data_IF_875834152704
#
_entry.id   IF_875834152704
#
_cell.length_a   1.000
_cell.length_b   1.000
_cell.length_c   1.000
_cell.angle_alpha   90.00
_cell.angle_beta   90.00
_cell.angle_gamma   90.00
#
_symmetry.space_group_name_H-M   'P 1'
#
loop_
_entity.id
_entity.type
_entity.pdbx_description
1 polymer ?
#
# COMPACT_ATOMS: atom_id res chain seq x y z
N UNK A 1 -17.67 22.19 -3.70
CA UNK A 1 -17.27 20.31 -4.11
C UNK A 1 -18.27 19.62 -2.64
N UNK A 2 -18.91 18.97 -3.20
CA UNK A 2 -19.82 18.01 -2.10
C UNK A 2 -18.74 16.76 -1.61
N UNK A 3 -18.68 16.79 -0.16
CA UNK A 3 -18.19 15.98 0.57
C UNK A 3 -18.02 14.67 0.26
N UNK A 4 -19.51 14.27 -0.15
CA UNK A 4 -19.36 12.53 -1.21
C UNK A 4 -18.89 12.53 -2.63
N UNK A 5 -18.89 14.05 -3.36
CA UNK A 5 -17.85 13.86 -4.22
C UNK A 5 -16.28 13.42 -4.33
N UNK A 6 -16.23 14.52 -3.43
CA UNK A 6 -14.65 14.05 -3.14
C UNK A 6 -14.48 12.62 -2.40
N UNK A 7 -15.10 12.26 -1.40
CA UNK A 7 -14.87 10.84 -0.85
C UNK A 7 -14.84 9.49 -1.95
N UNK A 8 -15.88 10.09 -3.16
CA UNK A 8 -16.15 8.58 -4.76
C UNK A 8 -14.73 9.05 -5.50
N UNK A 9 -14.22 9.91 -5.43
CA UNK A 9 -13.55 10.68 -5.91
C UNK A 9 -11.90 9.86 -5.39
N UNK A 10 -11.95 9.43 -4.38
CA UNK A 10 -10.88 9.27 -3.84
C UNK A 10 -10.86 7.46 -3.72
N UNK A 11 -11.94 7.14 -3.50
CA UNK A 11 -12.21 5.85 -3.47
C UNK A 11 -12.37 5.12 -5.39
N UNK A 12 -12.21 5.43 -6.06
CA UNK A 12 -12.20 5.47 -7.46
C UNK A 12 -10.73 5.45 -8.07
N UNK A 13 -10.07 6.18 -7.18
CA UNK A 13 -8.75 6.56 -7.37
C UNK A 13 -7.60 5.36 -6.56
N UNK A 14 -8.02 4.99 -5.36
CA UNK A 14 -8.02 3.81 -4.59
C UNK A 14 -8.36 2.81 -5.08
N UNK A 15 -9.60 2.51 -5.39
CA UNK A 15 -9.45 0.56 -6.62
C UNK A 15 -8.55 0.97 -7.73
N UNK A 16 -8.65 1.85 -8.70
CA UNK A 16 -7.32 1.65 -9.54
C UNK A 16 -6.00 1.17 -8.89
N UNK A 17 -5.60 1.98 -7.87
CA UNK A 17 -4.07 1.60 -7.43
C UNK A 17 -4.53 0.42 -6.87
N UNK A 18 -5.29 -0.61 -5.83
CA UNK A 18 -5.19 -1.51 -5.12
C UNK A 18 -5.22 -2.87 -6.35
N UNK A 19 -6.14 -2.57 -7.24
CA UNK A 19 -6.14 -3.57 -9.12
C UNK A 19 -5.09 -3.54 -9.21
N UNK A 20 -4.15 -2.53 -9.77
CA UNK A 20 -2.96 -2.75 -10.35
C UNK A 20 -2.30 -3.82 -8.77
N UNK A 21 -1.80 -3.15 -7.74
CA UNK A 21 -1.63 -4.19 -6.86
C UNK A 21 -1.75 -5.30 -6.75
N UNK A 22 -2.73 -6.09 -6.43
CA UNK A 22 -3.02 -7.65 -6.27
C UNK A 22 -2.59 -7.79 -7.72
N UNK A 23 -3.05 -7.61 -8.75
CA UNK A 23 -2.29 -7.96 -9.82
C UNK A 23 -0.75 -8.55 -9.46
N UNK A 24 -0.31 -7.30 -10.05
CA UNK A 24 1.82 -7.72 -9.47
C UNK A 24 1.82 -8.23 -8.57
N UNK A 25 1.04 -8.69 -7.20
CA UNK A 25 1.00 -9.56 -6.65
C UNK A 25 0.72 -10.81 -7.16
N UNK A 26 -0.27 -11.16 -7.45
CA UNK A 26 -0.25 -12.07 -8.21
C UNK A 26 0.30 -12.72 -9.74
N UNK A 27 0.94 -11.85 -10.60
CA UNK A 27 1.97 -11.97 -11.34
C UNK A 27 3.83 -12.51 -11.05
N UNK A 28 4.03 -11.58 -10.55
CA UNK A 28 5.80 -11.43 -9.71
C UNK A 28 5.52 -12.56 -8.57
N UNK A 29 4.72 -12.69 -7.63
CA UNK A 29 4.49 -13.21 -6.03
C UNK A 29 5.76 -14.05 -5.86
N UNK A 30 7.33 -14.07 -5.05
CA UNK A 30 8.01 -14.74 -4.69
C UNK A 30 7.25 -15.62 -3.44
N UNK A 31 6.35 -16.51 -4.32
CA UNK A 31 5.91 -17.69 -3.36
C UNK A 31 4.10 -17.42 -3.43
N UNK A 32 3.96 -18.55 -2.29
CA UNK A 32 2.54 -18.65 -1.81
C UNK A 32 1.72 -17.32 -1.42
N UNK A 33 2.87 -16.91 -0.23
CA UNK A 33 2.10 -15.47 0.35
C UNK A 33 1.75 -14.17 -0.30
N UNK A 34 2.75 -13.63 -1.48
CA UNK A 34 2.40 -12.63 -2.26
C UNK A 34 0.78 -12.98 -2.65
N UNK A 35 0.28 -13.84 -3.17
CA UNK A 35 -0.58 -14.73 -3.62
C UNK A 35 -2.04 -14.57 -2.66
N UNK A 36 -1.41 -15.40 -1.47
CA UNK A 36 -2.41 -15.00 -0.51
C UNK A 36 -2.89 -13.17 -0.08
N UNK A 37 -1.74 -12.43 -0.06
CA UNK A 37 -1.95 -10.72 -0.10
C UNK A 37 -2.52 -10.47 -1.45
N UNK A 38 -2.53 -10.84 -2.11
CA UNK A 38 -3.28 -10.69 -3.72
C UNK A 38 -4.76 -10.74 -3.73
N UNK A 39 -4.75 -12.01 -2.86
CA UNK A 39 -6.43 -12.14 -2.80
C UNK A 39 -6.81 -11.33 -1.28
N UNK A 40 -6.14 -10.94 -0.56
CA UNK A 40 -6.97 -9.89 0.40
C UNK A 40 -7.20 -8.36 -0.68
N UNK A 41 -6.17 -8.22 -1.15
CA UNK A 41 -6.47 -6.47 -1.92
C UNK A 41 -7.24 -7.63 -3.34
N UNK A 42 -7.85 -8.00 -3.76
CA UNK A 42 -8.80 -8.44 -4.23
C UNK A 42 -10.03 -8.07 -3.12
N UNK A 43 -10.10 -9.05 -1.97
CA UNK A 43 -11.29 -8.83 -1.34
C UNK A 43 -11.66 -7.19 -1.24
N UNK A 44 -10.58 -6.60 -0.75
CA UNK A 44 -10.98 -4.81 -0.62
C UNK A 44 -11.28 -4.21 -1.81
N UNK A 45 -11.31 -4.64 -3.13
CA UNK A 45 -11.46 -4.11 -4.25
C UNK A 45 -13.09 -4.04 -4.59
N UNK A 46 -13.86 -5.24 -4.04
CA UNK A 46 -15.13 -5.56 -3.80
C UNK A 46 -15.61 -4.83 -2.92
N UNK A 47 -15.41 -4.76 -1.75
CA UNK A 47 -16.08 -3.63 -0.93
C UNK A 47 -15.76 -2.45 -1.04
N UNK A 48 -14.67 -2.01 -1.94
CA UNK A 48 -14.31 -0.50 -2.64
C UNK A 48 -15.45 -0.11 -3.20
N UNK A 49 -15.64 -0.82 -4.52
CA UNK A 49 -16.69 -1.19 -5.63
C UNK A 49 -18.42 -0.72 -4.43
N UNK A 50 -18.44 -1.62 -3.55
CA UNK A 50 -19.82 -1.41 -3.04
C UNK A 50 -20.06 0.04 -2.50
N UNK A 51 -19.24 0.75 -1.52
CA UNK A 51 -18.79 1.61 -1.45
C UNK A 51 -19.11 2.84 -2.65
N UNK A 52 -18.74 2.55 -3.39
CA UNK A 52 -18.68 3.73 -4.39
C UNK A 52 -19.76 3.57 -5.15
N UNK A 53 -20.31 2.51 -5.53
CA UNK A 53 -21.74 2.48 -5.91
C UNK A 53 -22.52 3.29 -4.73
N UNK A 54 -22.09 3.19 -3.79
CA UNK A 54 -23.45 3.34 -2.50
C UNK A 54 -23.24 5.14 -2.59
N UNK A 55 -22.11 5.48 -2.47
CA UNK A 55 -21.86 7.02 -2.57
C UNK A 55 -22.32 7.47 -3.62
N UNK A 56 -21.80 6.40 -4.65
CA UNK A 56 -22.86 7.23 -6.35
C UNK A 56 -24.27 7.81 -5.89
N UNK A 57 -25.03 6.86 -5.39
CA UNK A 57 -26.39 6.85 -5.06
C UNK A 57 -27.28 7.72 -4.39
N UNK A 58 -25.68 8.34 -3.35
CA UNK A 58 -26.22 9.24 -2.27
C UNK A 58 -26.17 10.69 -3.21
N UNK A 59 -24.80 10.83 -4.10
CA UNK A 59 -25.02 11.82 -4.47
C UNK A 59 -25.93 12.10 -5.78
N UNK A 60 -26.74 10.84 -6.17
CA UNK A 60 -27.55 11.25 -6.99
C UNK A 60 -28.98 11.73 -6.32
N UNK A 61 -28.81 11.49 -4.97
CA UNK A 61 -30.32 11.58 -4.33
C UNK A 61 -29.91 13.07 -3.65
N UNK A 62 -28.84 13.44 -2.94
CA UNK A 62 -28.18 14.71 -3.04
C UNK A 62 -28.80 15.52 -4.16
N UNK A 63 -28.35 15.52 -5.38
CA UNK A 63 -29.17 16.26 -6.50
C UNK A 63 -29.84 16.39 -6.57
N UNK A 64 -31.33 15.52 -6.58
CA UNK A 64 -32.71 15.74 -6.55
C UNK A 64 -33.42 16.23 -5.45
N UNK A 65 -32.46 16.58 -4.20
CA UNK A 65 -33.17 17.59 -3.63
C UNK A 65 -33.92 15.50 -2.69
N UNK A 66 -33.35 14.65 -2.18
CA UNK A 66 -34.14 13.75 -1.96
C UNK A 66 -33.20 12.85 -0.96
N UNK A 67 -32.33 13.06 0.27
CA UNK A 67 -31.27 13.08 0.57
C UNK A 67 -31.84 13.13 1.87
N UNK A 68 -32.39 12.32 2.76
CA UNK A 68 -32.68 12.15 4.29
C UNK A 68 -31.81 11.34 5.16
N UNK A 69 -30.50 10.36 4.80
CA UNK A 69 -29.79 10.07 5.25
C UNK A 69 -28.47 10.01 5.09
N UNK A 70 -28.25 10.75 6.11
CA UNK A 70 -26.33 11.27 6.35
C UNK A 70 -25.33 10.05 6.83
N UNK A 71 -25.82 9.26 7.48
CA UNK A 71 -24.91 7.88 8.28
C UNK A 71 -24.14 7.06 6.96
N UNK A 72 -24.72 6.95 5.25
CA UNK A 72 -23.92 6.24 4.45
C UNK A 72 -22.50 6.95 4.47
N UNK A 73 -22.42 8.36 4.56
CA UNK A 73 -21.24 9.07 4.50
C UNK A 73 -20.07 8.60 5.47
N UNK A 74 -20.61 8.65 6.75
CA UNK A 74 -19.71 7.99 7.70
C UNK A 74 -19.29 6.64 7.62
N UNK A 75 -20.03 5.83 7.78
CA UNK A 75 -19.51 4.40 7.32
C UNK A 75 -18.83 4.37 6.19
N UNK A 76 -19.13 4.95 4.75
CA UNK A 76 -17.95 4.74 3.53
C UNK A 76 -16.64 5.58 3.95
N UNK A 77 -16.75 6.89 4.78
CA UNK A 77 -15.66 6.90 5.45
C UNK A 77 -14.67 6.36 6.05
N UNK A 78 -15.34 5.26 7.35
CA UNK A 78 -14.78 4.69 8.35
C UNK A 78 -13.99 3.37 7.23
N UNK A 79 -14.63 3.07 6.72
CA UNK A 79 -14.37 2.20 5.77
C UNK A 79 -13.32 2.12 4.86
N UNK A 80 -12.89 3.45 4.24
CA UNK A 80 -12.06 3.83 3.55
C UNK A 80 -10.81 3.85 4.07
N UNK A 81 -10.95 4.68 5.44
CA UNK A 81 -9.49 5.25 6.13
C UNK A 81 -9.12 4.26 7.01
N UNK A 82 -10.27 2.49 7.15
CA UNK A 82 -9.76 1.64 7.76
C UNK A 82 -8.71 0.41 6.54
N UNK A 83 -9.17 0.89 5.39
CA UNK A 83 -7.82 0.48 4.43
C UNK A 83 -6.68 0.73 4.28
N UNK A 84 -7.12 2.40 4.11
CA UNK A 84 -5.50 2.69 4.34
C UNK A 84 -4.76 2.98 5.77
N UNK A 85 -5.32 2.74 6.97
CA UNK A 85 -4.49 2.59 7.61
C UNK A 85 -3.69 1.07 7.96
N UNK A 86 -4.69 -0.29 7.49
CA UNK A 86 -4.14 -1.51 7.44
C UNK A 86 -3.27 -1.37 6.24
N UNK A 87 -3.20 -0.58 5.49
CA UNK A 87 -2.07 -0.17 4.34
C UNK A 87 -0.97 0.67 4.96
N UNK A 88 -0.94 1.50 5.66
CA UNK A 88 0.21 2.55 6.37
C UNK A 88 0.71 1.74 7.36
N UNK A 89 0.23 0.82 8.37
CA UNK A 89 0.84 -0.09 9.30
C UNK A 89 2.07 -1.24 8.70
N UNK A 90 1.32 -1.78 7.29
CA UNK A 90 2.42 -2.58 6.70
C UNK A 90 3.66 -1.36 5.95
N UNK A 91 3.35 -0.63 5.55
CA UNK A 91 4.49 -0.06 4.88
C UNK A 91 5.26 0.50 6.01
N UNK A 92 4.87 1.13 6.64
CA UNK A 92 5.71 1.50 8.14
C UNK A 92 6.19 1.04 8.66
N UNK A 93 6.42 -0.44 9.40
CA UNK A 93 6.85 -1.79 9.28
C UNK A 93 7.96 -2.08 8.24
N UNK A 94 7.46 -2.21 7.25
CA UNK A 94 8.52 -2.21 6.02
C UNK A 94 9.50 -1.00 5.39
N UNK A 95 8.79 -0.17 5.71
CA UNK A 95 10.18 1.02 5.71
C UNK A 95 10.84 0.51 6.97
N UNK A 96 10.65 0.64 8.70
CA UNK A 96 11.14 0.58 9.42
C UNK A 96 12.63 -0.47 9.79
N UNK A 97 11.53 -1.93 8.20
CA UNK A 97 12.88 -3.20 8.05
C UNK A 97 14.06 -2.34 7.12
N UNK A 98 13.94 -1.75 5.98
CA UNK A 98 14.63 -0.66 5.03
C UNK A 98 13.98 0.57 4.41
N UNK A 99 14.99 1.23 4.28
CA UNK A 99 14.50 2.41 3.70
C UNK A 99 14.81 2.79 2.21
N UNK A 100 13.91 2.64 1.96
CA UNK A 100 14.06 2.09 0.53
C UNK A 100 13.95 3.68 -0.54
N UNK A 101 14.89 4.64 -0.33
CA UNK A 101 15.05 6.00 -0.87
C UNK A 101 15.35 6.43 -2.14
N UNK A 102 14.91 5.34 -2.74
CA UNK A 102 15.25 5.86 -4.46
C UNK A 102 13.65 5.80 -5.00
N UNK A 103 12.67 5.71 -4.26
CA UNK A 103 11.41 6.57 -4.87
C UNK A 103 10.32 6.57 -3.67
N UNK A 104 9.62 7.19 -4.00
CA UNK A 104 8.20 7.95 -2.81
C UNK A 104 8.20 6.27 -2.75
N UNK A 105 7.70 6.23 -1.39
CA UNK A 105 7.88 4.54 -0.83
C UNK A 105 5.80 4.44 -0.96
N UNK A 106 5.73 3.49 -0.26
CA UNK A 106 3.79 2.71 -0.30
C UNK A 106 3.93 3.74 1.06
N UNK A 107 4.75 4.00 2.10
CA UNK A 107 4.83 4.86 3.40
C UNK A 107 4.48 6.29 2.89
N UNK A 108 4.88 6.66 1.99
CA UNK A 108 4.93 8.24 1.58
C UNK A 108 3.53 7.99 1.01
N UNK A 109 3.30 7.44 0.30
CA UNK A 109 1.92 7.66 -0.28
C UNK A 109 0.43 7.48 0.57
N UNK A 110 0.83 6.17 1.67
CA UNK A 110 -0.31 5.94 2.41
C UNK A 110 -0.76 7.28 3.43
N UNK A 111 0.61 8.10 3.34
CA UNK A 111 0.46 9.21 4.11
C UNK A 111 -0.55 10.48 3.63
N UNK A 112 0.13 10.57 2.38
CA UNK A 112 -0.70 11.85 1.67
C UNK A 112 -2.03 11.25 1.17
N UNK A 113 -2.26 9.97 0.99
CA UNK A 113 -3.77 9.22 0.99
C UNK A 113 -4.61 9.90 2.61
N UNK A 114 -3.52 9.11 3.95
CA UNK A 114 -4.31 10.17 5.35
C UNK A 114 -4.70 11.41 4.68
N UNK A 115 -3.98 12.23 4.84
CA UNK A 115 -3.83 13.61 4.39
C UNK A 115 -5.17 14.55 3.85
N UNK A 116 -5.32 13.25 2.67
CA UNK A 116 -6.64 13.96 1.51
C UNK A 116 -7.59 13.26 2.39
N UNK A 117 -8.10 11.74 2.94
CA UNK A 117 -8.75 11.86 3.98
C UNK A 117 -9.05 12.53 4.92
N UNK A 118 -8.03 13.02 6.07
CA UNK A 118 -8.16 13.90 6.90
C UNK A 118 -8.90 15.50 6.33
N UNK A 119 -8.59 15.95 4.94
CA UNK A 119 -9.11 16.81 4.28
C UNK A 119 -10.74 16.74 4.40
N UNK A 120 -11.17 15.67 3.45
CA UNK A 120 -12.35 15.18 3.51
C UNK A 120 -13.36 14.83 4.60
N UNK A 121 -12.77 14.35 6.03
CA UNK A 121 -13.11 14.59 7.21
C UNK A 121 -13.84 16.00 7.63
N UNK A 122 -12.75 16.48 7.35
CA UNK A 122 -13.12 18.03 7.82
C UNK A 122 -14.53 18.55 7.24
N UNK A 123 -14.71 18.61 6.05
CA UNK A 123 -15.57 18.38 5.03
C UNK A 123 -16.91 17.79 5.68
N UNK A 124 -16.44 16.45 6.35
CA UNK A 124 -17.44 15.66 6.18
C UNK A 124 -18.28 15.62 7.71
N UNK A 125 -17.26 16.63 8.68
CA UNK A 125 -17.08 16.79 10.14
C UNK A 125 -16.99 15.62 11.06
N UNK A 126 -16.56 14.53 10.30
CA UNK A 126 -16.23 13.17 11.23
C UNK A 126 -15.06 13.54 11.83
N UNK A 127 -14.91 13.00 13.08
CA UNK A 127 -13.13 12.70 14.16
C UNK A 127 -12.24 11.24 12.94
N UNK A 128 -11.20 12.18 13.05
CA UNK A 128 -10.25 11.69 12.34
C UNK A 128 -9.39 11.80 13.10
N UNK A 129 -9.38 11.61 14.59
CA UNK A 129 -8.20 10.99 15.60
C UNK A 129 -8.46 9.84 15.76
N UNK A 130 -10.00 9.11 15.70
CA UNK A 130 -10.22 7.78 16.16
C UNK A 130 -9.99 6.78 14.99
N UNK A 131 -9.36 5.91 15.29
CA UNK A 131 -8.91 4.46 14.12
C UNK A 131 -10.24 4.15 13.80
N UNK A 132 -10.14 4.02 12.89
CA UNK A 132 -11.56 3.10 11.91
C UNK A 132 -11.15 1.55 12.47
N UNK A 133 -12.35 1.09 12.48
CA UNK A 133 -12.69 -0.30 12.97
C UNK A 133 -13.13 -1.41 12.38
N UNK A 134 -12.83 -2.60 12.13
CA UNK A 134 -12.86 -3.17 10.96
C UNK A 134 -14.58 -3.79 11.22
N UNK A 135 -16.00 -3.30 10.20
CA UNK A 135 -17.11 -3.55 10.17
C UNK A 135 -17.93 -4.63 9.17
N UNK A 136 -16.97 -5.26 8.62
CA UNK A 136 -17.33 -6.16 8.22
C UNK A 136 -16.07 -7.24 8.24
N UNK A 137 -16.49 -8.68 7.62
CA UNK A 137 -15.76 -9.86 7.73
C UNK A 137 -14.20 -9.89 7.26
N UNK A 138 -14.50 -9.28 5.63
CA UNK A 138 -13.07 -8.65 5.20
C UNK A 138 -12.81 -7.96 5.47
N UNK A 139 -13.18 -6.80 6.54
CA UNK A 139 -11.96 -6.04 6.86
C UNK A 139 -11.04 -6.73 8.35
N UNK A 140 -12.35 -7.44 8.94
CA UNK A 140 -11.57 -8.15 10.24
C UNK A 140 -10.49 -9.15 9.83
N UNK A 141 -10.80 -10.02 8.67
CA UNK A 141 -9.29 -10.62 8.32
C UNK A 141 -8.01 -10.11 7.67
N UNK A 142 -8.62 -8.55 7.16
CA UNK A 142 -7.68 -7.79 6.59
C UNK A 142 -6.86 -7.24 7.70
N UNK A 143 -7.58 -6.54 8.76
CA UNK A 143 -6.64 -5.98 10.37
C UNK A 143 -6.10 -7.19 10.32
N UNK A 144 -6.35 -8.64 10.47
CA UNK A 144 -5.81 -9.92 11.35
C UNK A 144 -4.08 -9.73 10.32
N UNK A 145 -4.68 -10.19 9.00
CA UNK A 145 -3.72 -10.43 8.19
C UNK A 145 -2.17 -9.29 8.03
N UNK A 146 -2.66 -8.03 8.14
CA UNK A 146 -2.08 -6.92 8.18
C UNK A 146 -1.17 -6.76 9.00
N UNK A 147 -1.65 -6.69 10.58
CA UNK A 147 -1.06 -7.46 12.26
C UNK A 147 -0.08 -8.25 11.73
N UNK A 148 -0.46 -9.59 10.89
CA UNK A 148 0.65 -10.37 11.42
C UNK A 148 1.93 -10.19 10.41
N UNK A 149 1.38 -9.45 9.07
CA UNK A 149 2.27 -9.16 8.34
C UNK A 149 3.69 -8.36 9.13
N UNK A 150 3.10 -7.58 9.31
CA UNK A 150 3.56 -6.14 10.02
C UNK A 150 4.27 -6.93 11.22
N UNK A 151 3.99 -7.66 12.43
CA UNK A 151 4.40 -8.11 13.75
C UNK A 151 5.55 -9.07 12.97
N UNK A 152 5.52 -10.11 11.64
CA UNK A 152 6.99 -10.87 11.29
C UNK A 152 8.18 -9.57 10.91
N UNK A 153 7.81 -8.76 10.50
CA UNK A 153 8.57 -7.70 9.71
C UNK A 153 9.61 -7.28 10.90
N UNK A 154 8.54 -6.81 11.82
CA UNK A 154 9.25 -6.05 13.08
C UNK A 154 10.23 -7.13 13.89
N UNK A 155 9.60 -8.35 14.09
CA UNK A 155 10.09 -9.25 14.73
C UNK A 155 11.80 -10.13 13.75
N UNK A 156 11.66 -10.00 12.76
CA UNK A 156 12.68 -9.97 11.96
C UNK A 156 14.08 -8.86 12.05
N UNK A 157 13.26 -7.40 12.24
CA UNK A 157 14.05 -6.45 12.45
C UNK A 157 14.65 -6.39 14.15
N UNK A 158 14.30 -7.06 14.97
CA UNK A 158 14.49 -7.28 16.47
C UNK A 158 15.42 -8.74 16.67
N UNK A 159 14.87 -9.68 16.18
CA UNK A 159 15.63 -10.69 15.79
C UNK A 159 17.05 -10.89 15.22
N UNK A 160 17.00 -9.96 14.22
CA UNK A 160 18.67 -9.32 13.54
C UNK A 160 19.54 -8.49 14.45
N UNK A 161 18.76 -7.15 14.63
CA UNK A 161 19.24 -6.29 15.90
C UNK A 161 19.88 -7.08 17.03
N UNK A 162 19.62 -8.01 17.45
CA UNK A 162 20.04 -8.81 18.74
C UNK A 162 21.13 -9.91 18.64
N UNK A 163 20.88 -10.85 17.20
CA UNK A 163 21.99 -11.38 16.52
C UNK A 163 22.16 -11.20 15.03
N UNK A 164 23.07 -10.01 14.35
CA UNK A 164 23.19 -9.98 13.13
C UNK A 164 23.76 -11.10 12.20
N UNK A 165 24.36 -12.02 13.32
CA UNK A 165 24.80 -13.28 12.35
C UNK A 165 23.53 -14.65 12.13
N UNK A 166 22.98 -14.48 12.63
CA UNK A 166 21.62 -15.14 12.60
C UNK A 166 21.64 -15.78 11.51
N UNK A 167 21.32 -17.01 10.90
CA UNK A 167 20.65 -17.81 9.80
C UNK A 167 19.28 -16.83 9.35
N UNK A 168 19.53 -16.38 8.09
CA UNK A 168 18.15 -15.88 7.36
C UNK A 168 17.80 -16.63 6.57
N UNK A 169 16.59 -16.82 6.25
CA UNK A 169 16.07 -17.69 5.08
C UNK A 169 17.10 -17.90 3.69
N UNK A 170 16.92 -18.26 3.48
CA UNK A 170 17.73 -18.86 2.01
C UNK A 170 16.81 -17.87 0.85
N UNK A 171 15.61 -17.84 1.25
CA UNK A 171 14.57 -17.27 0.24
C UNK A 171 14.85 -16.13 0.38
N UNK A 172 15.39 -15.61 1.23
CA UNK A 172 15.75 -13.84 1.13
C UNK A 172 16.57 -13.64 0.14
N UNK A 173 16.74 -12.73 -0.88
CA UNK A 173 17.97 -12.67 -2.36
C UNK A 173 19.35 -12.26 -1.18
N UNK A 174 20.41 -12.63 -1.56
CA UNK A 174 21.42 -12.59 -1.06
C UNK A 174 21.80 -11.10 -0.68
N UNK A 175 21.85 -9.82 -1.59
CA UNK A 175 21.68 -8.18 -1.52
C UNK A 175 20.86 -8.00 -0.55
N UNK A 176 19.79 -8.60 -0.24
CA UNK A 176 18.43 -8.09 0.84
C UNK A 176 19.31 -8.49 2.08
N UNK A 177 19.82 -9.40 2.26
CA UNK A 177 20.45 -10.08 3.61
C UNK A 177 21.37 -9.41 3.70
N UNK A 178 22.01 -9.00 3.37
CA UNK A 178 23.89 -7.89 3.27
C UNK A 178 22.87 -7.12 3.99
N UNK A 179 21.76 -6.42 3.82
CA UNK A 179 21.33 -4.80 3.67
C UNK A 179 20.75 -5.17 5.39
N UNK A 180 20.13 -6.10 5.39
CA UNK A 180 19.47 -6.34 6.85
C UNK A 180 20.06 -6.42 7.88
N UNK A 181 21.64 -7.31 7.96
CA UNK A 181 22.88 -7.26 8.64
C UNK A 181 23.41 -6.10 8.72
N UNK A 182 23.68 -5.00 7.87
CA UNK A 182 24.43 -3.76 7.98
C UNK A 182 23.11 -3.30 9.05
N UNK A 183 21.77 -2.74 8.73
CA UNK A 183 20.53 -2.22 9.56
C UNK A 183 20.72 -2.62 10.74
N UNK A 184 21.12 -4.01 11.40
CA UNK A 184 21.54 -3.93 12.60
C UNK A 184 21.93 -3.36 13.88
N UNK A 185 23.31 -2.74 13.05
CA UNK A 185 23.83 -2.15 13.74
C UNK A 185 23.65 -0.60 13.57
N UNK A 186 22.73 -0.05 12.90
CA UNK A 186 22.38 1.36 12.83
C UNK A 186 20.70 1.68 13.05
N UNK A 187 19.81 1.26 11.70
CA UNK A 187 18.36 1.61 11.69
C UNK A 187 18.04 0.85 12.83
N UNK A 188 18.12 -0.58 13.35
CA UNK A 188 17.02 -1.11 13.78
C UNK A 188 17.22 -0.73 15.74
N UNK A 189 18.99 -0.08 15.74
CA UNK A 189 19.40 0.42 16.86
C UNK A 189 18.51 2.18 16.85
N UNK A 190 18.78 2.86 15.99
CA UNK A 190 17.83 4.02 15.70
C UNK A 190 16.86 4.35 16.22
N UNK A 191 15.94 3.19 15.37
CA UNK A 191 14.43 3.12 15.27
C UNK A 191 13.91 1.77 16.40
N UNK A 192 15.12 1.42 17.15
CA UNK A 192 14.74 0.37 18.48
C UNK A 192 12.97 0.46 19.07
N UNK A 193 13.15 1.43 19.63
CA UNK A 193 11.67 1.62 20.29
C UNK A 193 10.46 1.98 19.57
N UNK A 194 10.26 2.57 18.50
CA UNK A 194 9.10 2.16 17.42
C UNK A 194 9.12 1.15 17.00
N UNK A 195 10.15 0.26 16.96
CA UNK A 195 9.92 -1.13 16.13
C UNK A 195 9.17 -2.10 17.95
N UNK A 196 9.81 -2.05 18.65
CA UNK A 196 9.31 -2.34 19.82
C UNK A 196 8.10 -2.38 20.12
N UNK A 197 7.58 -1.17 20.42
CA UNK A 197 6.39 -0.80 20.65
C UNK A 197 5.10 -1.30 19.56
N UNK A 198 5.61 -0.89 17.78
CA UNK A 198 4.74 -1.25 16.79
C UNK A 198 4.31 -2.44 17.22
N UNK A 199 5.62 -3.92 17.28
CA UNK A 199 5.29 -4.90 17.44
C UNK A 199 4.72 -5.48 18.69
N UNK A 200 4.57 -4.80 19.84
CA UNK A 200 3.57 -4.77 21.03
C UNK A 200 2.22 -4.80 20.81
N UNK A 201 1.63 -4.23 19.87
CA UNK A 201 0.80 -3.60 19.27
C UNK A 201 0.43 -4.56 18.78
N UNK A 202 0.77 -4.70 17.38
CA UNK A 202 0.54 -6.10 16.87
C UNK A 202 0.18 -7.30 17.37
N UNK A 203 1.02 -7.70 18.21
CA UNK A 203 1.47 -9.42 19.09
C UNK A 203 0.02 -9.00 19.64
N UNK A 204 -0.68 -7.93 21.03
CA UNK A 204 -1.67 -7.63 21.00
C UNK A 204 -3.30 -7.47 20.89
N UNK A 205 -3.03 -7.42 19.57
CA UNK A 205 -4.06 -7.85 18.51
C UNK A 205 -4.25 -8.76 18.37
N UNK A 206 -3.10 -9.72 17.04
CA UNK A 206 -3.01 -11.23 17.07
C UNK A 206 -3.70 -11.71 18.09
N UNK A 207 -3.07 -11.65 19.09
CA UNK A 207 -3.73 -12.97 20.65
C UNK A 207 -4.87 -12.72 20.92
N UNK A 208 -5.66 -11.61 21.09
CA UNK A 208 -7.13 -11.09 21.23
C UNK A 208 -8.18 -11.82 19.96
N UNK A 209 -7.35 -12.32 18.58
CA UNK A 209 -8.31 -12.11 17.25
C UNK A 209 -8.57 -13.99 16.99
N UNK A 210 -9.55 -13.46 17.16
CA UNK A 210 -10.40 -15.01 16.48
C UNK A 210 -10.54 -15.50 15.19
N UNK A 211 -9.69 -14.89 14.69
CA UNK A 211 -9.49 -14.94 12.82
C UNK A 211 -8.49 -15.38 12.61
N UNK A 212 -8.60 -16.44 11.61
CA UNK A 212 -7.37 -17.31 11.53
C UNK A 212 -6.46 -16.47 9.90
N UNK A 213 -5.49 -17.18 10.25
CA UNK A 213 -4.50 -16.63 8.82
C UNK A 213 -5.46 -17.17 7.58
N UNK A 214 -5.16 -15.75 6.62
CA UNK A 214 -6.48 -16.47 5.17
C UNK A 214 -4.72 -17.38 4.91
N UNK A 215 -5.28 -18.41 3.67
CA UNK A 215 -4.38 -19.78 2.73
C UNK A 215 -5.09 -19.22 1.91
N UNK A 216 -6.40 -18.87 1.12
CA UNK A 216 -6.51 -19.01 -0.02
C UNK A 216 -5.90 -17.94 -0.81
N UNK A 217 -5.02 -18.69 -1.96
CA UNK A 217 -4.15 -18.08 -3.32
C UNK A 217 -5.18 -17.05 -4.09
N UNK A 218 -4.58 -15.94 -4.61
CA UNK A 218 -5.05 -15.51 -5.98
C UNK A 218 -4.15 -15.76 -6.73
N UNK A 219 -4.33 -16.71 -8.09
CA UNK A 219 -3.49 -17.29 -9.41
C UNK A 219 -3.61 -15.92 -10.41
N UNK A 220 -2.35 -15.65 -10.68
CA UNK A 220 -2.12 -15.31 -12.13
C UNK A 220 -3.35 -15.05 -13.43
N UNK A 221 -3.86 -16.11 -13.67
CA UNK A 221 -5.41 -16.34 -14.85
C UNK A 221 -6.41 -15.61 -13.92
N UNK A 222 -6.05 -16.10 -12.42
CA UNK A 222 -7.87 -15.26 -12.15
C UNK A 222 -7.13 -13.87 -11.72
N UNK A 223 -6.51 -13.50 -11.81
CA UNK A 223 -5.87 -12.44 -11.09
C UNK A 223 -6.32 -10.65 -12.26
N UNK A 224 -6.02 -12.16 -13.35
CA UNK A 224 -6.13 -10.64 -14.82
C UNK A 224 -7.24 -11.01 -15.63
N UNK A 225 -8.18 -12.15 -15.10
CA UNK A 225 -10.07 -12.15 -15.25
C UNK A 225 -10.49 -11.17 -14.32
N UNK A 226 -10.32 -11.37 -13.15
CA UNK A 226 -10.73 -9.95 -11.81
C UNK A 226 -10.64 -8.54 -11.90
N UNK A 227 -9.09 -8.55 -12.80
CA UNK A 227 -8.60 -7.06 -13.23
C UNK A 227 -9.64 -6.46 -14.42
N UNK A 228 -10.10 -7.52 -14.95
CA UNK A 228 -10.90 -6.97 -16.58
C UNK A 228 -11.96 -6.67 -16.20
N UNK A 229 -12.97 -7.73 -15.11
CA UNK A 229 -14.21 -7.06 -14.56
C UNK A 229 -13.87 -6.14 -13.82
N UNK A 230 -13.23 -5.90 -12.78
CA UNK A 230 -12.75 -4.08 -11.99
C UNK A 230 -13.16 -3.24 -12.74
N UNK A 231 -12.20 -3.28 -14.20
CA UNK A 231 -11.85 -1.54 -14.14
C UNK A 231 -13.25 -1.75 -15.58
N UNK A 232 -13.86 -2.80 -15.83
CA UNK A 232 -14.98 -2.62 -16.72
C UNK A 232 -16.02 -2.20 -15.61
N UNK A 233 -16.23 -2.50 -14.25
CA UNK A 233 -17.06 -2.04 -12.95
C UNK A 233 -16.77 -0.39 -12.98
N UNK A 234 -15.61 -0.30 -12.97
CA UNK A 234 -15.42 1.20 -12.34
C UNK A 234 -15.71 1.98 -13.24
N UNK A 235 -15.52 1.75 -14.95
CA UNK A 235 -15.28 2.11 -16.03
C UNK A 235 -17.04 2.78 -16.00
N UNK A 236 -17.97 1.89 -15.54
CA UNK A 236 -19.85 1.80 -15.80
C UNK A 236 -19.96 3.32 -14.83
N UNK A 237 -19.01 2.80 -13.56
CA UNK A 237 -19.50 3.58 -12.14
C UNK A 237 -18.85 4.97 -12.92
N UNK A 238 -17.94 5.26 -13.26
CA UNK A 238 -17.24 6.72 -13.91
C UNK A 238 -18.25 7.25 -14.92
N UNK A 239 -18.52 6.60 -15.70
CA UNK A 239 -19.80 6.14 -17.09
C UNK A 239 -20.86 7.75 -16.39
N UNK A 240 -21.81 6.96 -15.19
CA UNK A 240 -22.54 7.20 -14.10
C UNK A 240 -22.14 8.79 -13.52
N UNK A 241 -21.07 8.58 -12.94
CA UNK A 241 -20.58 10.13 -12.79
C UNK A 241 -20.42 10.87 -13.09
N UNK A 242 -19.64 10.85 -14.19
CA UNK A 242 -19.94 11.92 -15.70
C UNK A 242 -21.11 12.50 -15.44
N UNK A 243 -22.15 11.29 -15.70
CA UNK A 243 -23.49 12.24 -16.01
C UNK A 243 -24.42 12.95 -14.71
N UNK A 244 -23.62 13.21 -13.49
CA UNK A 244 -23.93 13.67 -12.57
C UNK A 244 -23.35 14.79 -12.21
N UNK A 245 -21.96 14.83 -12.25
CA UNK A 245 -20.64 15.85 -12.03
C UNK A 245 -19.91 15.85 -12.98
N UNK A 246 -20.55 16.33 -14.28
CA UNK A 246 -19.53 16.27 -15.61
C UNK A 246 -17.96 17.49 -15.39
N UNK A 247 -18.19 18.20 -14.18
CA UNK A 247 -16.88 18.94 -14.12
C UNK A 247 -15.82 18.52 -12.78
N UNK A 248 -15.88 17.50 -12.75
CA UNK A 248 -15.23 16.72 -11.62
C UNK A 248 -13.69 16.89 -12.19
N UNK A 249 -12.97 16.81 -10.99
CA UNK A 249 -11.22 16.65 -11.34
C UNK A 249 -10.91 14.87 -12.20
N UNK A 250 -11.65 14.35 -12.12
CA UNK A 250 -11.64 12.74 -12.17
C UNK A 250 -11.27 13.04 -14.27
N UNK A 251 -12.58 13.99 -14.90
CA UNK A 251 -12.86 14.13 -16.19
C UNK A 251 -11.89 15.11 -16.73
N UNK A 252 -10.94 15.75 -16.01
CA UNK A 252 -10.07 17.06 -16.63
C UNK A 252 -9.04 16.70 -17.45
N UNK A 253 -8.79 17.10 -18.34
CA UNK A 253 -7.73 16.71 -19.56
C UNK A 253 -6.43 17.08 -18.93
N UNK A 254 -5.97 17.22 -17.45
CA UNK A 254 -4.79 17.05 -17.05
C UNK A 254 -4.47 16.41 -15.70
N UNK A 255 -6.30 15.53 -16.07
CA UNK A 255 -5.82 14.45 -14.74
C UNK A 255 -4.96 13.26 -15.54
N UNK A 256 -4.22 13.06 -14.25
CA UNK A 256 -3.38 11.91 -14.45
C UNK A 256 -3.59 10.49 -13.13
N UNK A 257 -3.85 9.29 -13.28
CA UNK A 257 -3.96 8.30 -12.93
C UNK A 257 -3.06 8.57 -11.93
N UNK A 258 -3.21 7.81 -10.62
CA UNK A 258 -1.52 7.40 -10.11
C UNK A 258 -0.83 6.27 -10.33
N UNK A 259 0.65 6.15 -10.34
CA UNK A 259 1.01 5.14 -11.07
C UNK A 259 1.50 4.32 -9.78
N UNK A 260 1.22 2.95 -9.81
CA UNK A 260 1.37 1.85 -8.83
C UNK A 260 3.32 1.59 -9.37
N UNK A 261 4.32 2.13 -8.25
CA UNK A 261 5.75 1.97 -7.92
C UNK A 261 6.02 1.10 -9.14
N UNK A 262 6.38 1.42 -10.54
CA UNK A 262 7.03 0.12 -11.47
C UNK A 262 8.00 -0.38 -10.52
N UNK A 263 8.80 -1.80 -11.31
CA UNK A 263 9.65 -2.29 -11.22
C UNK A 263 10.35 -2.30 -12.58
N UNK A 264 10.78 -1.25 -12.97
CA UNK A 264 12.05 -1.68 -14.57
C UNK A 264 12.11 -3.01 -14.64
N UNK A 265 11.63 -3.60 -15.70
CA UNK A 265 11.81 -4.83 -16.49
C UNK A 265 13.02 -4.89 -17.25
N UNK A 266 14.36 -4.68 -16.95
CA UNK A 266 15.23 -5.31 -17.53
C UNK A 266 16.46 -5.91 -16.90
N UNK A 267 16.40 -7.02 -17.89
CA UNK A 267 17.55 -7.90 -17.66
C UNK A 267 19.10 -6.90 -17.47
N UNK A 268 19.50 -7.16 -16.69
CA UNK A 268 20.91 -6.56 -16.56
C UNK A 268 22.09 -7.24 -17.24
N UNK A 269 22.47 -8.26 -18.00
CA UNK A 269 23.45 -8.89 -18.99
C UNK A 269 23.86 -7.40 -19.81
N UNK A 270 25.23 -6.93 -19.63
CA UNK A 270 25.76 -6.79 -20.19
C UNK A 270 26.29 -5.03 -19.68
N UNK A 271 26.60 -4.85 -18.59
CA UNK A 271 27.86 -3.38 -18.72
C UNK A 271 28.83 -3.43 -17.35
N UNK A 272 29.72 -4.36 -18.39
CA UNK A 272 31.29 -4.58 -18.10
C UNK A 272 32.02 -4.59 -18.91
N UNK A 273 32.54 -2.82 -19.43
CA UNK A 273 33.56 -2.71 -20.03
C UNK A 273 33.66 -1.30 -20.22
N UNK A 274 33.41 -0.02 -19.71
CA UNK A 274 34.43 0.85 -20.27
C UNK A 274 34.38 1.66 -19.05
N UNK A 275 35.50 1.57 -17.92
CA UNK A 275 36.22 2.90 -17.34
C UNK A 275 37.87 3.10 -17.83
N UNK A 276 37.38 4.09 -18.73
CA UNK A 276 39.38 4.66 -18.86
C UNK A 276 38.91 6.10 -19.17
N UNK A 277 38.83 7.02 -18.29
CA UNK A 277 39.63 8.01 -18.14
C UNK A 277 39.82 9.86 -19.01
N UNK A 278 39.16 10.77 -18.29
CA UNK A 278 40.13 11.60 -17.70
C UNK A 278 39.06 12.97 -17.31
N UNK A 279 38.90 13.25 -16.01
CA UNK A 279 38.42 15.01 -15.88
C UNK A 279 39.69 15.75 -16.08
N UNK A 280 39.09 17.35 -15.72
CA UNK A 280 37.80 18.15 -15.22
C UNK A 280 38.05 19.16 -16.22
N UNK A 281 36.89 20.12 -15.80
CA UNK A 281 37.28 21.77 -15.57
C UNK A 281 36.21 22.96 -15.58
N UNK A 282 35.59 23.56 -15.10
CA UNK A 282 34.58 24.72 -14.73
C UNK A 282 33.88 25.33 -15.56
N UNK A 283 32.89 25.97 -15.75
CA UNK A 283 32.61 27.39 -14.59
C UNK A 283 31.43 28.17 -15.09
N UNK A 284 30.92 29.18 -14.31
CA UNK A 284 29.96 29.52 -14.33
C UNK A 284 28.71 30.16 -15.39
N UNK A 285 27.51 30.66 -15.05
CA UNK A 285 27.06 31.43 -14.45
C UNK A 285 25.58 32.12 -14.43
N UNK A 286 24.57 32.27 -13.41
CA UNK A 286 23.11 33.33 -12.92
C UNK A 286 22.69 33.58 -14.83
N UNK A 287 21.29 33.81 -14.24
CA UNK A 287 20.59 34.90 -14.65
C UNK A 287 18.82 35.06 -14.09
N UNK A 288 18.66 35.76 -13.31
CA UNK A 288 17.03 36.13 -12.58
C UNK A 288 15.98 35.82 -13.38
N UNK A 289 14.87 36.09 -13.12
CA UNK A 289 14.14 36.73 -12.89
C UNK A 289 12.14 35.98 -12.97
N UNK A 290 11.47 36.23 -11.64
CA UNK A 290 9.99 36.52 -11.09
C UNK A 290 8.79 35.63 -11.91
N UNK A 291 7.64 35.12 -10.16
CA UNK A 291 6.61 34.60 -10.10
C UNK A 291 5.59 35.43 -11.10
N UNK A 292 4.94 34.50 -11.19
CA UNK A 292 3.39 34.50 -10.24
C UNK A 292 3.27 32.96 -9.92
N UNK A 293 2.47 32.97 -9.38
CA UNK A 293 1.63 32.05 -8.41
C UNK A 293 0.64 31.62 -9.04
N UNK A 294 -0.34 29.94 -9.56
CA UNK A 294 -1.54 29.98 -9.40
C UNK A 294 -1.41 28.36 -9.17
N UNK A 295 -2.46 27.97 -8.44
CA UNK A 295 -2.70 26.40 -7.67
C UNK A 295 -2.13 25.52 -8.85
N UNK A 296 -1.60 24.64 -8.88
CA UNK A 296 -1.44 22.96 -9.45
C UNK A 296 -0.74 22.00 -8.48
N UNK A 297 -1.61 21.56 -8.59
CA UNK A 297 -0.65 20.55 -7.36
C UNK A 297 -0.10 19.13 -7.77
N UNK A 298 -0.12 19.19 -9.35
CA UNK A 298 1.10 18.33 -9.62
C UNK A 298 1.58 18.93 -11.08
N UNK A 299 2.63 19.60 -10.88
CA UNK A 299 3.83 20.03 -12.12
C UNK A 299 4.67 18.61 -12.44
N UNK A 300 4.28 17.57 -12.98
CA UNK A 300 5.03 16.78 -13.26
C UNK A 300 7.02 17.05 -14.31
N UNK A 301 7.25 18.28 -13.51
CA UNK A 301 8.69 18.39 -14.47
C UNK A 301 9.84 18.47 -13.76
N UNK A 302 9.56 17.29 -12.88
CA UNK A 302 11.05 17.27 -12.06
C UNK A 302 11.06 15.77 -12.02
N UNK A 303 10.84 14.78 -12.45
CA UNK A 303 10.88 13.35 -12.79
C UNK A 303 11.83 12.84 -13.63
N UNK A 304 12.84 13.42 -14.21
CA UNK A 304 13.40 12.80 -15.14
C UNK A 304 14.78 13.82 -14.88
N UNK A 305 15.44 12.32 -13.77
CA UNK A 305 16.79 12.24 -13.97
C UNK A 305 17.00 10.95 -12.84
N UNK A 306 18.57 10.38 -13.06
CA UNK A 306 18.78 9.47 -12.15
C UNK A 306 18.27 8.25 -11.76
N UNK A 307 19.06 7.36 -13.26
CA UNK A 307 18.74 5.89 -13.11
C UNK A 307 19.46 5.31 -12.26
N UNK A 308 19.78 3.72 -11.90
CA UNK A 308 20.42 3.23 -10.90
C UNK A 308 19.60 2.77 -10.24
N UNK A 309 19.32 0.92 -9.84
CA UNK A 309 19.39 -0.13 -9.23
C UNK A 309 18.46 -0.09 -7.35
N UNK A 310 17.52 -0.87 -7.56
CA UNK A 310 17.26 -1.34 -6.25
C UNK A 310 16.27 -1.46 -5.23
N UNK A 311 14.94 -1.99 -5.96
CA UNK A 311 13.50 -2.98 -5.25
C UNK A 311 13.96 -3.74 -4.10
N UNK A 312 14.09 -2.84 -3.06
CA UNK A 312 14.44 -3.55 -1.84
C UNK A 312 13.44 -3.50 -1.02
N UNK A 313 12.09 -2.69 -0.56
CA UNK A 313 11.53 -2.67 0.43
C UNK A 313 10.26 -3.30 -0.38
N UNK A 314 9.72 -3.41 -1.32
CA UNK A 314 8.40 -4.00 -1.90
C UNK A 314 8.82 -5.41 -2.52
N UNK A 315 9.89 -5.44 -2.34
CA UNK A 315 10.15 -7.26 -2.57
C UNK A 315 10.57 -7.82 -0.81
N UNK A 316 11.04 -7.33 -0.18
CA UNK A 316 11.51 -7.77 1.56
C UNK A 316 9.86 -8.02 1.70
N UNK A 317 9.41 -7.10 1.68
CA UNK A 317 7.61 -7.42 2.39
C UNK A 317 6.98 -8.32 1.82
N UNK A 318 7.54 -8.69 0.56
CA UNK A 318 6.78 -10.15 -0.02
C UNK A 318 7.23 -11.52 -0.44
N UNK A 319 8.54 -11.42 -0.01
CA UNK A 319 9.33 -12.30 0.25
C UNK A 319 9.75 -12.77 1.68
N UNK A 320 9.31 -12.06 2.88
CA UNK A 320 9.14 -12.57 3.95
C UNK A 320 7.93 -13.22 4.64
N UNK A 321 6.79 -13.03 3.76
CA UNK A 321 5.36 -13.80 3.67
C UNK A 321 5.77 -15.58 3.58
N UNK A 322 6.66 -16.11 2.98
CA UNK A 322 6.74 -17.13 2.63
C UNK A 322 7.02 -18.12 4.34
N UNK A 323 7.28 -17.62 5.59
CA UNK A 323 7.68 -17.96 6.45
C UNK A 323 6.56 -17.91 7.09
N UNK A 324 4.88 -16.96 6.85
CA UNK A 324 4.10 -17.24 7.47
C UNK A 324 3.14 -18.88 7.46
N UNK A 325 3.95 -19.57 6.32
CA UNK A 325 2.70 -20.69 6.31
C UNK A 325 3.46 -21.55 6.80
N UNK A 326 4.88 -21.37 7.15
CA UNK A 326 5.94 -22.85 7.16
C UNK A 326 5.89 -22.88 8.93
N UNK A 327 6.03 -21.68 9.05
CA UNK A 327 5.60 -21.77 10.96
C UNK A 327 4.26 -22.26 11.22
N UNK A 328 3.80 -22.57 10.66
CA UNK A 328 2.03 -23.07 10.77
C UNK A 328 2.07 -24.16 11.07
N UNK A 329 2.61 -24.84 9.62
CA UNK A 329 2.95 -26.45 9.39
C UNK A 329 3.64 -26.99 10.49
N UNK A 330 4.75 -26.51 11.20
CA UNK A 330 5.62 -26.78 12.36
C UNK A 330 4.76 -26.85 13.26
N UNK A 331 4.06 -25.78 13.97
CA UNK A 331 3.39 -25.69 14.54
C UNK A 331 2.22 -26.95 15.02
N UNK A 332 1.47 -26.96 13.75
CA UNK A 332 0.28 -28.09 13.49
C UNK A 332 0.60 -29.64 13.28
N UNK A 333 2.28 -29.81 12.79
CA UNK A 333 2.81 -30.81 12.78
C UNK A 333 3.11 -31.11 14.41
N UNK A 334 3.41 -30.32 15.56
CA UNK A 334 3.62 -30.73 16.42
C UNK A 334 2.96 -30.93 18.26
N UNK A 335 1.35 -31.01 17.76
CA UNK A 335 0.90 -31.72 18.61
C UNK A 335 1.14 -33.26 18.45
N UNK A 336 1.42 -33.76 19.34
CA UNK A 336 1.72 -35.34 19.71
C UNK A 336 0.36 -35.60 19.99
N UNK A 337 0.10 -36.65 18.93
CA UNK A 337 -1.02 -37.52 18.98
C UNK A 337 -0.44 -38.62 20.48
N UNK A 338 -1.28 -38.11 21.46
CA UNK A 338 -1.09 -39.36 22.64
C UNK A 338 -2.56 -39.26 23.16
N UNK A 339 -2.52 -40.79 23.49
CA UNK A 339 -4.05 -41.33 23.54
C UNK A 339 -4.99 -40.67 24.58
#
# INVERSE_FOLDING_TARGET
MSKYNQLLEFVCELIDVQVKKYVKLAHRGVGPDARINAALVYDEVNELLEIAQSLLKVIEKELKGSLEDTSTFDLAFQQVKFYIEQEKLRAYAGWLLDANNIHATVDDRTDEQLKQLEQIAQLGKVDFRVSAQPVTPIQLQCQHDSHQIASYILKLAKDIRTDPTMKLDEKIPHHAQIILRKNATTRYMEYSKQIDELYSICELLLKNSTVQARITQLTKESADIYATGHAATLKELLLEYRTLVPNSRLFASEYKPLEVAAAQDEPLAQQKKESLVKTPVQEKTSSLTTKPEKNSIFSSKNLYFWGGVVVGGLLLVSMLLPYITQSQEESLSLTPNNC
#
